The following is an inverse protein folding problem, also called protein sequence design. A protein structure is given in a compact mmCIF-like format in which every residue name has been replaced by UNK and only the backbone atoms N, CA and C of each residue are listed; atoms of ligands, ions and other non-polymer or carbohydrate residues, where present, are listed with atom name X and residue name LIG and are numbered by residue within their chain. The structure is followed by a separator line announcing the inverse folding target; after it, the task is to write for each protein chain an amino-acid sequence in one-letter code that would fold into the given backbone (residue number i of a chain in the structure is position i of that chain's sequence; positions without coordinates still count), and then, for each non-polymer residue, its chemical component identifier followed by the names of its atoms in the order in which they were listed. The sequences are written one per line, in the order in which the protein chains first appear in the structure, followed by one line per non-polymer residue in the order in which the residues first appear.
data_IF_878656319948
#
_entry.id   IF_878656319948
#
_cell.length_a   1.000
_cell.length_b   1.000
_cell.length_c   1.000
_cell.angle_alpha   90.00
_cell.angle_beta   90.00
_cell.angle_gamma   90.00
#
_symmetry.space_group_name_H-M   'P 1'
#
loop_
_entity.id
_entity.type
_entity.pdbx_description
1 polymer ?
#
# COMPACT_ATOMS: atom_id res chain seq x y z
N UNK A 1 -16.55 12.44 -14.73
CA UNK A 1 -17.17 12.41 -13.29
C UNK A 1 -15.91 12.89 -12.64
N UNK A 2 -15.60 14.35 -11.84
CA UNK A 2 -14.60 15.10 -11.27
C UNK A 2 -14.86 14.77 -9.51
N UNK A 3 -13.48 14.71 -8.89
CA UNK A 3 -14.01 14.89 -7.65
C UNK A 3 -12.58 15.83 -7.00
N UNK A 4 -12.93 16.60 -6.30
CA UNK A 4 -11.56 17.09 -5.48
C UNK A 4 -10.61 16.58 -4.48
N UNK A 5 -9.71 15.96 -4.73
CA UNK A 5 -8.82 15.47 -3.73
C UNK A 5 -8.74 16.52 -3.13
N UNK A 6 -8.49 16.19 -1.41
CA UNK A 6 -7.33 16.98 -0.63
C UNK A 6 -6.75 15.88 -0.08
N UNK A 7 -5.41 15.83 -0.07
CA UNK A 7 -3.96 15.17 -0.25
C UNK A 7 -3.05 16.17 0.56
N UNK A 8 -2.67 15.30 2.03
CA UNK A 8 -1.92 15.54 3.15
C UNK A 8 -0.96 14.63 3.39
N UNK A 9 -0.10 15.50 3.69
CA UNK A 9 0.99 14.01 4.79
C UNK A 9 0.59 14.37 6.43
N UNK A 10 0.22 13.41 6.86
CA UNK A 10 -0.07 13.07 8.66
C UNK A 10 1.05 12.81 9.44
N UNK A 11 0.91 12.56 10.59
CA UNK A 11 2.09 11.93 11.40
C UNK A 11 1.76 10.32 11.24
N UNK A 12 2.61 9.37 11.58
CA UNK A 12 2.46 7.87 11.60
C UNK A 12 0.96 7.83 12.68
N UNK A 13 1.16 8.18 13.74
CA UNK A 13 -0.20 7.90 14.88
C UNK A 13 -1.40 8.63 14.24
N UNK A 14 -1.19 9.85 13.44
CA UNK A 14 -2.57 10.02 12.79
C UNK A 14 -2.80 9.03 11.72
N UNK A 15 -2.60 8.42 10.93
CA UNK A 15 -2.38 7.76 9.63
C UNK A 15 -3.08 6.33 10.05
N UNK A 16 -2.06 5.66 11.40
CA UNK A 16 -2.70 4.33 11.58
C UNK A 16 -2.59 4.68 13.14
N UNK A 17 -3.58 4.29 14.22
CA UNK A 17 -3.68 3.99 15.26
C UNK A 17 -2.31 3.73 16.21
N UNK A 18 -1.70 4.24 16.91
CA UNK A 18 -0.82 3.36 18.07
C UNK A 18 -1.08 2.27 18.67
N UNK A 19 -0.56 1.33 19.07
CA UNK A 19 -1.38 0.15 19.66
C UNK A 19 -1.02 0.39 20.73
N UNK A 20 -1.68 -0.44 21.65
CA UNK A 20 -2.02 -0.19 22.83
C UNK A 20 -0.13 -1.58 23.85
N UNK A 21 -0.34 -2.06 22.82
CA UNK A 21 1.44 -2.49 23.68
C UNK A 21 2.14 -2.09 22.88
N UNK A 22 2.85 -1.20 23.01
CA UNK A 22 4.26 -0.32 22.68
C UNK A 22 5.37 -1.56 22.49
N UNK A 23 5.41 -2.33 23.66
CA UNK A 23 6.91 -3.39 23.62
C UNK A 23 6.84 -4.25 22.51
N UNK A 24 5.62 -4.95 22.30
CA UNK A 24 5.90 -5.62 20.94
C UNK A 24 5.43 -5.32 19.83
N UNK A 25 5.57 -3.54 19.57
CA UNK A 25 5.87 -2.60 18.49
C UNK A 25 7.33 -2.38 18.21
N UNK A 26 7.88 -2.50 19.34
CA UNK A 26 9.64 -1.92 18.72
C UNK A 26 9.91 -3.35 18.90
N UNK A 27 9.46 -4.95 19.49
CA UNK A 27 10.01 -6.38 19.33
C UNK A 27 9.63 -6.51 17.37
N UNK A 28 8.33 -6.09 17.24
CA UNK A 28 8.00 -6.16 15.72
C UNK A 28 8.92 -5.43 14.44
N UNK A 29 9.97 -4.29 15.09
CA UNK A 29 10.81 -3.54 14.24
C UNK A 29 11.91 -4.32 14.54
N UNK A 30 12.41 -4.53 15.43
CA UNK A 30 13.58 -5.80 15.64
C UNK A 30 14.02 -6.59 14.71
N UNK A 31 12.75 -7.72 14.67
CA UNK A 31 12.55 -8.68 13.91
C UNK A 31 12.76 -8.47 12.78
N UNK A 32 12.23 -7.06 12.11
CA UNK A 32 12.07 -6.69 10.84
C UNK A 32 13.16 -6.05 10.58
N UNK A 33 14.12 -5.87 10.92
CA UNK A 33 15.61 -5.76 10.95
C UNK A 33 16.56 -6.44 10.13
N UNK A 34 16.96 -5.94 9.20
CA UNK A 34 18.01 -6.84 8.06
C UNK A 34 19.27 -6.59 8.69
N UNK A 35 20.03 -7.91 7.99
CA UNK A 35 21.56 -8.28 8.69
C UNK A 35 22.63 -6.51 8.59
N UNK A 36 21.92 -6.05 7.20
CA UNK A 36 22.66 -5.12 6.28
C UNK A 36 22.89 -4.01 7.74
N UNK A 37 21.85 -3.50 8.29
CA UNK A 37 21.51 -2.63 9.58
C UNK A 37 21.41 -3.51 11.19
N UNK A 38 22.24 -4.77 11.17
CA UNK A 38 22.63 -4.76 12.55
C UNK A 38 23.86 -4.48 12.40
N UNK A 39 24.54 -3.75 13.89
CA UNK A 39 25.57 -3.43 14.12
C UNK A 39 26.51 -4.81 14.50
N UNK A 40 27.53 -5.02 13.88
CA UNK A 40 28.35 -6.21 13.74
C UNK A 40 28.99 -6.04 15.21
N UNK A 41 28.52 -6.74 16.20
CA UNK A 41 28.90 -6.94 17.43
C UNK A 41 28.77 -8.43 17.76
N UNK A 42 29.38 -9.13 17.14
CA UNK A 42 30.80 -9.97 17.68
C UNK A 42 31.64 -10.75 16.53
N UNK A 43 33.44 -10.31 16.39
CA UNK A 43 34.04 -10.96 15.58
C UNK A 43 33.93 -12.28 16.31
N UNK A 44 33.40 -13.05 16.77
CA UNK A 44 33.64 -14.27 17.32
C UNK A 44 32.42 -15.36 17.30
N UNK A 45 31.30 -15.09 16.30
CA UNK A 45 30.34 -16.25 15.85
C UNK A 45 30.68 -16.21 14.51
N UNK A 46 31.41 -17.49 14.48
CA UNK A 46 31.64 -18.27 13.36
C UNK A 46 30.58 -18.85 12.91
N UNK A 47 29.51 -18.98 12.72
CA UNK A 47 28.51 -19.52 12.10
C UNK A 47 28.15 -18.58 11.72
N UNK A 48 28.59 -18.79 10.57
CA UNK A 48 28.46 -18.31 9.01
C UNK A 48 26.85 -17.25 8.65
N UNK A 49 27.39 -16.45 7.61
CA UNK A 49 26.53 -15.35 7.34
C UNK A 49 25.05 -17.03 6.45
N UNK A 50 25.05 -17.91 6.59
CA UNK A 50 24.21 -18.56 5.84
C UNK A 50 22.88 -18.91 6.32
N UNK A 51 22.37 -18.08 7.26
CA UNK A 51 20.90 -18.05 7.19
C UNK A 51 20.15 -16.72 6.93
N UNK A 52 20.97 -16.26 5.71
CA UNK A 52 20.28 -14.72 4.86
C UNK A 52 18.96 -15.21 4.21
N UNK A 53 18.17 -14.10 5.16
CA UNK A 53 17.06 -14.57 5.34
C UNK A 53 16.50 -13.67 3.67
N UNK A 54 16.58 -15.30 2.68
CA UNK A 54 15.83 -14.90 1.47
C UNK A 54 15.20 -13.87 0.65
N UNK A 55 14.49 -13.88 1.77
CA UNK A 55 13.65 -12.34 1.51
C UNK A 55 14.06 -10.92 1.17
N UNK A 56 14.99 -11.07 2.20
CA UNK A 56 15.50 -9.05 2.32
C UNK A 56 16.51 -9.36 1.06
N UNK A 57 16.95 -10.80 0.59
CA UNK A 57 17.98 -10.62 -0.22
C UNK A 57 17.60 -10.03 -1.77
N UNK A 58 16.26 -11.38 -2.12
CA UNK A 58 15.61 -10.83 -3.13
C UNK A 58 15.09 -9.22 -3.22
N UNK A 59 14.75 -8.99 -1.82
CA UNK A 59 14.61 -7.37 -1.48
C UNK A 59 15.69 -6.16 -2.19
N UNK A 60 16.44 -6.43 -1.70
CA UNK A 60 17.48 -5.99 -1.66
C UNK A 60 18.33 -5.72 -3.09
N UNK A 61 18.21 -6.63 -3.74
CA UNK A 61 18.53 -7.13 -5.05
C UNK A 61 17.92 -6.50 -6.04
N UNK A 62 16.10 -6.64 -5.94
CA UNK A 62 15.44 -5.89 -6.64
C UNK A 62 15.67 -4.48 -6.55
N UNK A 63 15.51 -3.49 -5.29
CA UNK A 63 15.64 -2.25 -4.59
C UNK A 63 17.16 -1.87 -5.30
N UNK A 64 17.68 -2.49 -5.78
CA UNK A 64 19.21 -1.95 -5.98
C UNK A 64 19.03 -1.82 -7.46
N UNK A 65 18.41 -2.91 -8.24
CA UNK A 65 18.35 -2.46 -9.76
C UNK A 65 17.37 -1.43 -10.01
N UNK A 66 16.19 -1.60 -8.79
CA UNK A 66 15.29 -0.27 -9.23
C UNK A 66 16.12 1.26 -9.27
N UNK A 67 16.89 1.46 -8.04
CA UNK A 67 17.43 2.53 -7.57
C UNK A 67 18.42 3.13 -8.79
N UNK A 68 19.10 2.07 -9.33
CA UNK A 68 20.22 2.38 -10.56
C UNK A 68 19.23 2.96 -12.13
N UNK A 69 18.04 2.36 -12.07
CA UNK A 69 16.91 2.70 -13.03
C UNK A 69 16.45 3.93 -12.73
N UNK A 70 16.51 4.23 -11.60
CA UNK A 70 15.44 5.90 -11.63
C UNK A 70 16.35 6.87 -11.20
N UNK A 71 18.46 6.24 -10.97
CA UNK A 71 19.03 7.26 -10.95
C UNK A 71 19.45 7.60 -12.56
N UNK A 72 19.66 6.29 -13.56
CA UNK A 72 19.51 6.60 -15.33
C UNK A 72 18.36 7.92 -15.71
N UNK A 73 17.31 7.27 -15.35
CA UNK A 73 16.15 8.37 -15.75
C UNK A 73 16.14 9.73 -14.85
N UNK A 74 17.24 9.83 -13.90
CA UNK A 74 17.01 11.54 -13.70
C UNK A 74 18.40 11.88 -13.98
N UNK A 75 19.43 11.09 -14.59
CA UNK A 75 20.31 11.74 -15.27
C UNK A 75 19.72 12.40 -16.40
N UNK A 76 19.15 11.39 -17.48
CA UNK A 76 18.45 11.82 -18.69
C UNK A 76 17.61 12.87 -18.62
N UNK A 77 16.92 13.21 -17.84
CA UNK A 77 15.55 14.08 -17.58
C UNK A 77 16.30 15.57 -17.56
N UNK A 78 17.68 15.78 -17.32
CA UNK A 78 18.45 17.01 -16.44
C UNK A 78 17.58 17.56 -15.03
N UNK A 79 18.20 18.67 -14.67
CA UNK A 79 17.99 19.53 -13.32
C UNK A 79 16.90 19.59 -13.22
N UNK A 80 15.52 19.63 -13.83
CA UNK A 80 14.54 20.07 -14.12
C UNK A 80 13.17 18.57 -13.43
N UNK A 81 14.53 17.62 -13.35
CA UNK A 81 13.47 16.39 -12.35
C UNK A 81 12.51 16.76 -11.76
N UNK A 82 11.71 16.24 -11.63
CA UNK A 82 10.71 16.36 -10.26
C UNK A 82 11.24 15.73 -9.17
N UNK A 83 11.27 16.63 -7.61
CA UNK A 83 12.07 16.43 -6.35
C UNK A 83 11.14 15.25 -5.87
N UNK A 84 11.52 13.99 -5.79
CA UNK A 84 11.47 12.73 -5.46
C UNK A 84 10.71 12.27 -4.03
N UNK A 85 9.86 12.02 -3.74
CA UNK A 85 8.93 11.52 -2.86
C UNK A 85 7.67 12.45 -2.45
N UNK A 86 6.97 11.95 -2.10
CA UNK A 86 5.69 12.82 -1.59
C UNK A 86 5.77 14.17 -1.45
N UNK A 87 6.51 14.26 -0.40
CA UNK A 87 6.71 15.28 0.34
C UNK A 87 6.95 16.80 -0.80
N UNK A 88 7.84 16.25 -1.93
CA UNK A 88 8.12 17.39 -2.73
C UNK A 88 7.05 17.60 -3.77
N UNK A 89 6.28 16.14 -4.07
CA UNK A 89 5.79 16.32 -4.94
C UNK A 89 3.84 16.89 -4.84
N UNK A 90 3.79 16.81 -3.04
CA UNK A 90 2.70 16.84 -3.04
C UNK A 90 1.62 18.23 -3.05
N UNK A 91 0.48 18.28 -3.99
CA UNK A 91 -0.19 19.39 -3.99
C UNK A 91 -1.50 19.28 -3.18
N UNK A 92 -2.01 20.08 -2.03
CA UNK A 92 -2.54 19.86 -1.24
C UNK A 92 -4.44 19.48 -1.43
N UNK A 93 -4.81 20.63 -2.41
CA UNK A 93 -5.77 20.19 -3.19
C UNK A 93 -5.69 20.76 -4.64
N UNK A 94 -6.19 19.58 -4.98
CA UNK A 94 -6.11 19.04 -6.62
C UNK A 94 -7.63 18.34 -7.11
N UNK A 95 -8.46 19.28 -8.19
CA UNK A 95 -9.49 18.48 -8.83
C UNK A 95 -8.79 17.48 -10.02
N UNK A 96 -9.72 16.30 -9.77
CA UNK A 96 -9.40 15.07 -10.63
C UNK A 96 -10.52 14.89 -11.13
N UNK A 97 -10.33 14.30 -12.61
CA UNK A 97 -11.11 13.75 -13.32
C UNK A 97 -10.80 12.37 -13.78
N UNK A 98 -11.55 11.54 -13.15
CA UNK A 98 -11.23 9.92 -13.12
C UNK A 98 -11.88 9.43 -14.28
N UNK A 99 -11.07 8.84 -15.33
CA UNK A 99 -10.78 8.38 -16.96
C UNK A 99 -11.46 7.12 -16.58
N UNK A 100 -12.43 6.52 -17.08
CA UNK A 100 -12.92 5.18 -17.48
C UNK A 100 -12.00 4.50 -17.24
N UNK A 101 -10.32 4.10 -17.54
CA UNK A 101 -9.36 3.06 -17.26
C UNK A 101 -8.23 3.66 -16.39
N UNK A 102 -8.15 4.08 -15.09
CA UNK A 102 -7.21 4.74 -15.12
C UNK A 102 -5.08 4.45 -15.23
N UNK A 103 -5.22 2.89 -16.14
CA UNK A 103 -4.09 2.83 -15.83
C UNK A 103 -3.79 3.24 -17.54
N UNK A 104 -2.67 3.97 -17.80
CA UNK A 104 -2.07 4.36 -19.16
C UNK A 104 -2.44 3.56 -20.65
N UNK A 105 -2.94 4.22 -21.37
CA UNK A 105 -2.97 3.76 -22.61
C UNK A 105 -2.26 4.24 -23.58
N UNK A 106 -1.40 4.08 -23.39
CA UNK A 106 0.21 3.65 -24.55
C UNK A 106 0.01 2.45 -24.51
N UNK A 107 -0.35 1.75 -25.52
CA UNK A 107 -0.62 0.17 -25.98
C UNK A 107 0.82 0.04 -26.26
N UNK A 108 1.74 0.79 -26.67
CA UNK A 108 3.10 0.71 -26.71
C UNK A 108 4.26 0.72 -25.75
N UNK A 109 3.63 0.72 -24.20
CA UNK A 109 4.25 0.57 -22.85
C UNK A 109 3.69 -0.71 -21.80
N UNK A 110 3.66 -1.71 -22.75
CA UNK A 110 3.43 -3.00 -21.60
C UNK A 110 4.68 -3.04 -20.41
N UNK A 111 4.30 -2.74 -19.49
CA UNK A 111 5.13 -2.62 -18.35
C UNK A 111 6.80 -1.92 -18.07
N UNK A 112 6.29 -0.52 -17.84
CA UNK A 112 7.22 0.59 -17.93
C UNK A 112 8.06 -0.64 -16.36
N UNK A 113 9.79 -0.42 -16.28
CA UNK A 113 10.46 -1.20 -15.92
C UNK A 113 10.20 -0.87 -14.47
N UNK A 114 9.73 0.38 -13.59
CA UNK A 114 9.96 1.10 -12.78
C UNK A 114 8.70 0.21 -11.65
N UNK A 115 7.53 -0.03 -12.91
CA UNK A 115 6.69 -0.65 -11.74
C UNK A 115 6.79 -2.36 -11.55
N UNK A 116 6.94 -2.40 -12.55
CA UNK A 116 7.63 -4.11 -12.21
C UNK A 116 8.23 -4.36 -11.08
N UNK A 117 9.62 -3.56 -11.12
CA UNK A 117 10.20 -3.63 -9.43
C UNK A 117 9.69 -3.21 -8.07
N UNK A 118 8.93 -1.96 -8.56
CA UNK A 118 8.32 -1.80 -7.25
C UNK A 118 7.47 -2.98 -6.82
N UNK A 119 6.48 -3.85 -7.71
CA UNK A 119 5.82 -4.39 -7.27
C UNK A 119 6.28 -5.96 -6.39
N UNK A 120 7.41 -6.24 -7.09
CA UNK A 120 8.61 -7.38 -6.44
C UNK A 120 8.73 -7.37 -4.93
N UNK A 121 9.01 -5.55 -4.97
CA UNK A 121 9.77 -4.75 -3.85
C UNK A 121 8.93 -5.08 -2.90
N UNK A 122 7.34 -4.35 -3.18
CA UNK A 122 6.27 -4.29 -1.92
C UNK A 122 6.10 -5.81 -2.09
N UNK A 123 6.17 -6.97 -2.88
CA UNK A 123 5.93 -8.20 -2.31
C UNK A 123 7.04 -9.08 -1.23
N UNK A 124 8.05 -8.76 -1.56
CA UNK A 124 9.16 -9.43 -0.79
C UNK A 124 9.01 -8.68 0.24
N UNK A 125 9.17 -7.39 0.73
CA UNK A 125 8.62 -6.65 2.02
C UNK A 125 7.90 -6.88 2.95
N UNK A 126 6.05 -6.81 1.92
CA UNK A 126 4.72 -7.27 2.73
C UNK A 126 5.05 -8.79 2.69
N UNK A 127 5.54 -9.66 2.42
CA UNK A 127 5.72 -11.16 2.78
C UNK A 127 6.75 -10.85 3.81
N UNK A 128 7.75 -10.53 4.04
CA UNK A 128 8.77 -10.32 5.10
C UNK A 128 7.29 -9.93 6.11
N UNK A 129 7.20 -9.00 6.52
CA UNK A 129 6.23 -7.89 7.31
C UNK A 129 5.20 -8.97 8.18
N UNK A 130 4.25 -9.93 6.93
CA UNK A 130 3.54 -10.55 7.67
C UNK A 130 3.82 -12.12 7.75
N UNK A 131 5.29 -12.52 7.54
CA UNK A 131 5.43 -13.72 8.03
C UNK A 131 6.35 -13.96 9.66
N UNK A 132 6.56 -12.47 9.86
CA UNK A 132 7.93 -12.65 10.85
C UNK A 132 7.07 -11.70 12.03
N UNK A 133 6.16 -10.92 12.03
CA UNK A 133 5.26 -10.67 13.09
C UNK A 133 4.52 -11.91 13.95
N UNK A 134 4.92 -12.15 14.95
CA UNK A 134 4.35 -12.93 16.43
C UNK A 134 2.77 -12.46 15.89
N UNK A 135 2.77 -13.91 16.35
CA UNK A 135 0.80 -13.84 17.00
C UNK A 135 -0.07 -13.63 15.57
N UNK A 136 0.33 -13.65 14.25
CA UNK A 136 -0.58 -13.29 13.09
C UNK A 136 -0.60 -14.48 13.13
N UNK A 137 -2.36 -15.38 12.68
CA UNK A 137 -2.67 -16.48 11.52
C UNK A 137 -2.44 -16.27 10.08
N UNK A 138 -1.28 -16.86 9.40
CA UNK A 138 -0.56 -16.44 7.87
C UNK A 138 -1.62 -17.15 7.05
N UNK A 139 -2.50 -18.67 7.72
CA UNK A 139 -2.61 -19.45 6.78
C UNK A 139 -4.24 -18.93 5.83
N UNK A 140 -4.21 -17.59 5.81
CA UNK A 140 -5.51 -17.16 5.11
C UNK A 140 -4.96 -15.81 4.14
N UNK A 141 -3.76 -15.76 4.54
CA UNK A 141 -3.29 -14.45 3.78
C UNK A 141 -2.75 -14.74 2.30
N UNK A 142 -2.54 -13.82 1.35
CA UNK A 142 -2.55 -14.11 0.49
C UNK A 142 -1.53 -12.51 -0.20
N UNK A 143 -0.52 -12.94 -0.87
CA UNK A 143 0.05 -11.81 -0.67
C UNK A 143 1.23 -12.11 -2.51
N UNK A 144 0.49 -11.07 -3.44
CA UNK A 144 1.08 -10.58 -4.86
C UNK A 144 1.51 -9.81 -5.16
N UNK A 145 2.99 -9.47 -5.84
CA UNK A 145 3.18 -8.60 -6.65
C UNK A 145 3.27 -8.77 -8.01
N UNK A 146 2.28 -9.17 -8.64
CA UNK A 146 1.68 -9.38 -9.92
C UNK A 146 0.83 -7.95 -10.27
N UNK A 147 0.38 -7.68 -11.18
CA UNK A 147 -0.75 -6.85 -11.30
C UNK A 147 -2.26 -7.39 -11.69
N UNK A 148 -3.14 -6.54 -10.58
CA UNK A 148 -4.65 -7.31 -10.77
C UNK A 148 -5.04 -6.26 -11.39
N UNK A 149 -6.19 -6.70 -12.38
CA UNK A 149 -7.53 -5.79 -12.95
C UNK A 149 -8.55 -6.01 -11.93
N UNK A 150 -8.92 -4.31 -11.57
CA UNK A 150 -10.05 -4.19 -10.53
C UNK A 150 -11.07 -3.36 -11.12
N UNK A 151 -12.23 -3.26 -11.26
CA UNK A 151 -13.81 -3.00 -11.39
C UNK A 151 -14.01 -1.90 -10.55
N UNK A 152 -14.73 -0.71 -10.61
CA UNK A 152 -15.51 -0.38 -9.11
C UNK A 152 -16.44 0.58 -10.12
N UNK A 153 -17.64 0.90 -9.15
CA UNK A 153 -19.02 1.93 -10.00
C UNK A 153 -18.89 3.49 -9.47
N UNK A 154 -19.34 4.09 -10.29
CA UNK A 154 -19.10 5.58 -9.97
C UNK A 154 -20.69 5.75 -11.10
N UNK A 155 -22.21 6.53 -10.45
CA UNK A 155 -22.89 6.99 -10.97
C UNK A 155 -23.74 5.99 -12.01
N UNK A 156 -23.90 4.56 -11.75
CA UNK A 156 -23.82 3.12 -12.14
C UNK A 156 -22.68 3.31 -13.45
N UNK A 157 -21.91 3.47 -13.71
CA UNK A 157 -20.72 3.46 -15.05
C UNK A 157 -19.92 3.04 -14.20
N UNK A 158 -18.98 1.70 -15.04
CA UNK A 158 -18.28 1.15 -14.62
C UNK A 158 -16.83 1.46 -15.47
N UNK A 159 -15.70 1.74 -13.89
CA UNK A 159 -14.80 2.15 -14.28
C UNK A 159 -13.48 1.05 -13.74
N UNK A 160 -12.14 0.74 -14.54
CA UNK A 160 -11.22 0.08 -14.23
C UNK A 160 -9.84 0.83 -13.52
N UNK A 161 -9.15 -0.26 -12.91
CA UNK A 161 -7.48 0.30 -12.64
C UNK A 161 -7.36 -1.19 -12.18
N UNK A 162 -5.86 -1.21 -12.28
CA UNK A 162 -4.55 -2.23 -12.19
C UNK A 162 -4.07 -1.39 -10.80
N UNK A 163 -3.88 -2.72 -9.28
CA UNK A 163 -3.09 -2.55 -8.94
C UNK A 163 -1.68 -3.47 -9.48
N UNK A 164 -0.44 -3.05 -8.59
CA UNK A 164 0.69 -3.61 -8.84
C UNK A 164 0.97 -4.57 -8.18
N UNK A 165 -0.03 -5.37 -7.29
CA UNK A 165 -0.11 -6.24 -6.01
C UNK A 165 -0.84 -6.20 -4.94
N UNK A 166 -1.20 -7.05 -4.08
CA UNK A 166 -2.04 -6.52 -3.11
C UNK A 166 -1.39 -7.39 -1.96
N UNK A 167 -2.12 -7.73 -0.62
CA UNK A 167 -1.74 -8.25 0.49
C UNK A 167 -3.52 -8.67 0.60
N UNK A 168 -4.06 -9.93 0.72
CA UNK A 168 -5.38 -9.84 0.89
C UNK A 168 -5.43 -11.48 1.35
N UNK A 169 -6.69 -11.45 2.06
CA UNK A 169 -6.94 -12.50 2.79
C UNK A 169 -8.30 -13.48 2.03
N UNK A 170 -7.85 -15.03 2.13
CA UNK A 170 -8.89 -15.19 1.86
C UNK A 170 -10.63 -15.71 2.57
N UNK A 171 -11.61 -15.49 1.93
CA UNK A 171 -13.23 -15.38 1.88
C UNK A 171 -13.55 -16.60 1.29
N UNK A 172 -13.75 -17.69 1.65
CA UNK A 172 -14.29 -18.72 0.62
C UNK A 172 -13.60 -18.84 -0.15
N UNK A 173 -13.36 -18.79 -1.22
CA UNK A 173 -12.84 -19.59 -2.63
C UNK A 173 -12.08 -17.77 -3.07
N UNK A 174 -12.44 -16.60 -2.72
CA UNK A 174 -11.62 -15.68 -3.40
C UNK A 174 -10.50 -15.23 -2.27
N UNK A 175 -9.83 -14.41 -2.73
CA UNK A 175 -8.91 -13.21 -2.21
C UNK A 175 -9.39 -11.73 -2.20
N UNK A 176 -9.76 -11.58 -1.22
CA UNK A 176 -10.24 -10.41 -1.40
C UNK A 176 -8.83 -9.18 -1.04
N UNK A 177 -8.74 -7.96 -1.06
CA UNK A 177 -7.22 -7.07 -1.43
C UNK A 177 -7.66 -6.23 0.47
N UNK A 178 -6.64 -6.45 1.39
CA UNK A 178 -6.90 -5.19 2.09
C UNK A 178 -5.92 -4.32 2.38
N UNK A 179 -4.94 -4.49 1.56
CA UNK A 179 -3.62 -3.84 0.77
C UNK A 179 -3.59 -3.90 -0.18
N UNK A 180 -3.49 -2.50 -1.06
CA UNK A 180 -3.45 -2.95 -2.67
C UNK A 180 -1.85 -1.94 -2.99
N UNK A 181 -1.37 -2.54 -3.94
CA UNK A 181 0.10 -1.91 -4.07
C UNK A 181 -0.09 -0.80 -5.10
N UNK A 182 0.16 0.02 -5.14
CA UNK A 182 -0.02 1.62 -6.34
C UNK A 182 1.50 1.67 -6.80
N UNK A 183 1.93 1.88 -7.79
CA UNK A 183 3.35 2.09 -8.81
C UNK A 183 3.34 3.53 -9.06
N UNK A 184 4.59 3.91 -9.10
CA UNK A 184 4.61 4.81 -9.93
C UNK A 184 5.54 4.99 -11.55
N UNK A 185 5.52 5.24 -11.93
CA UNK A 185 6.60 5.66 -13.17
C UNK A 185 7.52 6.78 -13.87
N UNK A 186 7.88 6.47 -14.63
CA UNK A 186 8.68 7.71 -15.53
C UNK A 186 7.80 9.15 -15.93
N UNK A 187 8.03 10.15 -14.98
CA UNK A 187 7.28 11.69 -15.49
C UNK A 187 6.16 11.43 -15.30
N UNK A 188 5.83 10.47 -14.22
CA UNK A 188 4.34 10.51 -13.94
C UNK A 188 4.20 11.91 -13.38
N UNK A 189 3.09 12.53 -13.51
CA UNK A 189 2.43 14.15 -12.72
C UNK A 189 1.84 13.29 -11.57
N UNK A 190 1.82 14.71 -10.41
CA UNK A 190 1.65 14.41 -8.89
C UNK A 190 -0.17 14.01 -9.49
N UNK A 191 -1.26 14.39 -10.58
CA UNK A 191 -2.08 14.27 -10.85
C UNK A 191 -2.45 13.05 -11.10
N UNK A 192 -1.50 12.42 -11.65
CA UNK A 192 -1.76 10.92 -12.57
C UNK A 192 -1.54 10.09 -11.47
N UNK A 193 -0.41 10.33 -10.42
CA UNK A 193 -0.41 9.56 -9.49
C UNK A 193 -1.43 9.44 -8.53
N UNK A 194 -1.82 10.48 -8.19
CA UNK A 194 -3.59 10.94 -7.00
C UNK A 194 -4.55 10.23 -8.07
N UNK A 195 -4.68 10.05 -9.49
CA UNK A 195 -5.81 9.16 -9.74
C UNK A 195 -5.28 8.17 -10.04
N UNK A 196 -4.43 7.34 -10.17
CA UNK A 196 -4.25 5.96 -9.82
C UNK A 196 -4.47 5.66 -8.43
N UNK A 197 -3.80 6.44 -7.62
CA UNK A 197 -3.88 5.88 -5.79
C UNK A 197 -5.39 5.66 -6.18
N UNK A 198 -6.45 6.79 -6.42
CA UNK A 198 -7.26 7.05 -5.95
C UNK A 198 -8.28 5.58 -6.35
N UNK A 199 -7.89 5.10 -7.89
CA UNK A 199 -8.56 4.31 -8.82
C UNK A 199 -8.25 2.85 -7.96
N UNK A 200 -6.78 2.94 -7.56
CA UNK A 200 -6.58 1.67 -6.61
C UNK A 200 -7.65 1.63 -5.83
N UNK A 201 -7.55 2.51 -4.71
CA UNK A 201 -8.48 2.70 -3.30
C UNK A 201 -9.51 2.23 -3.69
N UNK A 202 -10.60 2.86 -4.90
CA UNK A 202 -11.87 2.66 -5.28
C UNK A 202 -11.77 1.01 -5.68
N UNK A 203 -11.08 0.41 -6.24
CA UNK A 203 -11.22 -0.83 -6.74
C UNK A 203 -11.26 -2.01 -5.49
N UNK A 204 -9.90 -1.62 -4.33
CA UNK A 204 -10.33 -2.36 -3.39
C UNK A 204 -11.37 -2.08 -2.40
N UNK A 205 -11.85 -0.94 -2.40
CA UNK A 205 -13.07 -0.68 -1.77
C UNK A 205 -14.55 -1.63 -2.43
N UNK A 206 -14.57 -1.83 -3.66
CA UNK A 206 -15.22 -2.43 -4.32
C UNK A 206 -15.28 -3.97 -3.78
N UNK A 207 -14.06 -4.32 -3.99
CA UNK A 207 -14.30 -5.82 -4.21
C UNK A 207 -14.54 -5.83 -2.38
N UNK A 208 -14.22 -4.91 -1.42
CA UNK A 208 -14.33 -5.26 -0.18
C UNK A 208 -16.11 -4.98 0.06
N UNK A 209 -16.84 -3.92 -0.73
CA UNK A 209 -18.10 -3.98 -1.16
C UNK A 209 -18.84 -5.04 -0.51
N UNK A 210 -18.97 -6.13 -1.36
CA UNK A 210 -19.38 -7.39 -0.98
C UNK A 210 -19.61 -8.21 0.12
N UNK A 211 -19.19 -7.66 1.26
CA UNK A 211 -18.73 -8.15 2.55
C UNK A 211 -19.09 -7.41 3.46
N UNK A 212 -19.93 -6.21 3.13
CA UNK A 212 -20.62 -5.23 4.12
C UNK A 212 -21.59 -5.60 4.94
N UNK A 213 -21.15 -6.09 5.97
CA UNK A 213 -22.50 -6.43 6.67
C UNK A 213 -23.53 -5.44 7.01
N UNK A 214 -25.10 -5.69 7.44
CA UNK A 214 -25.70 -4.45 8.09
C UNK A 214 -25.27 -3.27 8.45
N UNK A 215 -24.33 -3.81 9.34
CA UNK A 215 -23.88 -3.01 10.48
C UNK A 215 -22.67 -2.13 9.69
N UNK A 216 -22.19 -2.13 8.39
CA UNK A 216 -21.17 -1.66 7.96
C UNK A 216 -20.69 -0.18 8.00
N UNK A 217 -20.34 0.47 9.06
CA UNK A 217 -19.61 1.37 9.77
C UNK A 217 -18.43 2.21 8.84
N UNK A 218 -18.53 2.74 7.31
CA UNK A 218 -17.58 3.56 6.77
C UNK A 218 -16.75 2.46 6.47
N UNK A 219 -15.42 3.02 6.15
CA UNK A 219 -14.73 1.87 5.38
C UNK A 219 -13.09 3.02 5.06
N UNK A 220 -12.53 2.09 5.60
CA UNK A 220 -10.91 2.53 5.31
C UNK A 220 -10.30 1.43 4.18
N UNK A 221 -9.52 2.17 4.02
CA UNK A 221 -8.52 1.86 2.19
C UNK A 221 -7.19 2.34 2.19
N UNK A 222 -6.03 1.21 2.79
CA UNK A 222 -4.76 1.53 2.38
C UNK A 222 -4.31 1.29 1.39
N UNK A 223 -3.38 2.27 0.99
CA UNK A 223 -2.36 1.47 -0.28
C UNK A 223 -0.84 1.64 -0.03
N UNK A 224 -0.20 1.37 -0.63
CA UNK A 224 1.54 1.04 -0.27
C UNK A 224 1.95 1.31 -1.58
N UNK A 225 2.52 2.35 -1.65
CA UNK A 225 3.53 2.46 -3.07
C UNK A 225 5.12 3.82 -3.23
N UNK A 226 5.45 3.66 -4.26
CA UNK A 226 6.74 4.77 -4.13
C UNK A 226 6.27 5.85 -4.95
N UNK A 227 7.15 6.79 -4.61
CA UNK A 227 7.16 7.75 -5.66
C UNK A 227 8.45 8.30 -5.68
N UNK A 228 9.28 8.14 -6.92
CA UNK A 228 10.72 7.56 -6.82
C UNK A 228 11.28 6.63 -5.99
N UNK A 229 12.14 6.55 -5.48
CA UNK A 229 12.60 5.75 -4.58
C UNK A 229 11.78 5.72 -2.71
N UNK A 230 11.17 6.68 -2.97
CA UNK A 230 10.57 6.62 -1.30
C UNK A 230 9.02 6.21 -1.20
N UNK A 231 8.92 5.23 -0.78
CA UNK A 231 7.67 4.06 -0.46
C UNK A 231 7.08 4.57 0.65
N UNK A 232 5.84 5.01 0.46
CA UNK A 232 4.69 5.64 1.51
C UNK A 232 3.52 4.33 1.50
N UNK A 233 2.98 5.01 2.79
CA UNK A 233 1.53 4.59 2.74
C UNK A 233 0.46 5.82 2.49
N UNK A 234 -0.67 5.19 2.22
CA UNK A 234 -1.72 6.38 2.06
C UNK A 234 -3.09 5.34 2.51
N UNK A 235 -3.74 6.08 3.33
CA UNK A 235 -5.07 6.29 3.64
C UNK A 235 -5.88 6.75 2.94
N UNK A 236 -7.09 6.55 2.46
CA UNK A 236 -8.17 6.85 2.41
C UNK A 236 -9.53 6.46 3.15
N UNK A 237 -10.41 7.56 3.75
CA UNK A 237 -11.67 7.15 4.70
C UNK A 237 -12.67 7.18 3.75
N UNK A 238 -13.77 6.40 3.55
CA UNK A 238 -14.92 6.60 2.75
C UNK A 238 -16.14 6.20 3.32
N UNK A 239 -17.04 7.34 3.74
CA UNK A 239 -18.31 7.24 4.67
C UNK A 239 -19.31 6.25 3.95
N UNK A 240 -20.01 5.50 4.71
CA UNK A 240 -20.95 4.37 4.20
C UNK A 240 -22.03 5.59 3.04
N UNK A 241 -21.77 6.98 3.38
CA UNK A 241 -23.03 7.87 2.81
C UNK A 241 -22.58 8.16 1.49
N UNK A 242 -21.41 8.40 1.85
CA UNK A 242 -20.48 8.82 0.30
C UNK A 242 -20.56 7.49 -0.50
N UNK A 243 -20.11 6.15 -0.16
CA UNK A 243 -20.00 4.70 -0.63
C UNK A 243 -21.58 5.23 -1.36
N UNK A 244 -22.59 5.05 -0.88
CA UNK A 244 -23.90 4.56 -1.12
C UNK A 244 -23.87 5.69 -2.45
N UNK A 245 -24.05 6.71 -2.13
CA UNK A 245 -23.96 7.89 -2.92
C UNK A 245 -23.20 7.87 -4.18
N UNK A 246 -22.09 7.91 -4.22
CA UNK A 246 -21.12 7.52 -5.68
C UNK A 246 -21.57 6.67 -6.09
N UNK A 247 -21.58 5.13 -6.01
CA UNK A 247 -21.88 4.31 -6.56
C UNK A 247 -23.34 4.45 -7.22
N UNK A 248 -24.64 4.88 -6.81
CA UNK A 248 -25.77 5.27 -7.63
C UNK A 248 -26.05 6.44 -8.80
N UNK A 249 -25.44 7.69 -7.71
CA UNK A 249 -25.66 9.00 -8.33
C UNK A 249 -24.30 9.37 -9.03
N UNK A 250 -22.90 8.87 -8.48
CA UNK A 250 -21.97 9.34 -8.90
C UNK A 250 -20.84 10.58 -7.91
N UNK A 251 -20.25 11.11 -8.09
CA UNK A 251 -19.58 12.29 -7.06
C UNK A 251 -20.64 13.98 -7.58
N UNK A 252 -21.07 14.13 -6.27
CA UNK A 252 -21.75 15.93 -6.12
C UNK A 252 -20.64 16.61 -7.01
N UNK A 253 -20.99 17.73 -6.96
CA UNK A 253 -20.38 18.59 -7.69
C UNK A 253 -19.38 18.88 -5.95
N UNK A 254 -18.27 19.45 -6.43
CA UNK A 254 -17.01 19.47 -5.41
C UNK A 254 -16.90 18.33 -4.68
N UNK A 255 -17.06 17.07 -4.57
CA UNK A 255 -16.94 15.87 -3.78
C UNK A 255 -15.74 15.89 -3.21
N UNK A 256 -15.74 15.68 -2.13
CA UNK A 256 -14.53 16.08 -1.35
C UNK A 256 -13.83 14.72 -0.83
N UNK A 257 -12.78 14.02 -1.73
CA UNK A 257 -11.91 13.05 -1.20
C UNK A 257 -10.77 13.41 -0.27
N UNK A 258 -10.17 12.74 1.20
CA UNK A 258 -9.57 13.07 1.66
C UNK A 258 -8.33 11.72 1.90
N UNK A 259 -7.00 12.30 1.12
CA UNK A 259 -6.10 11.21 1.05
C UNK A 259 -4.82 11.48 1.90
N UNK A 260 -4.75 10.83 3.17
CA UNK A 260 -3.68 11.10 4.00
C UNK A 260 -2.53 9.91 3.77
N UNK A 261 -0.94 10.47 3.68
CA UNK A 261 -0.24 9.80 3.22
C UNK A 261 1.34 9.89 4.38
N UNK A 262 1.81 8.99 4.75
CA UNK A 262 3.44 9.41 5.28
C UNK A 262 4.24 10.18 4.64
N UNK A 263 5.20 10.36 5.21
CA UNK A 263 6.28 11.40 4.53
C UNK A 263 6.93 10.93 3.56
N UNK A 264 6.67 9.72 3.11
CA UNK A 264 7.80 8.61 2.11
C UNK A 264 9.10 8.49 2.95
N UNK A 265 8.75 7.16 3.39
CA UNK A 265 10.71 6.42 4.00
C UNK A 265 11.59 5.68 2.90
N UNK A 266 12.62 6.04 2.64
CA UNK A 266 13.46 5.83 1.93
C UNK A 266 14.64 4.73 2.56
N UNK A 267 14.10 3.28 1.73
CA UNK A 267 14.54 2.27 2.79
C UNK A 267 15.84 1.36 2.66
N UNK A 268 16.93 2.66 2.12
CA UNK A 268 18.60 2.61 2.29
C UNK A 268 18.73 2.88 3.23
N UNK A 269 17.81 3.68 4.19
CA UNK A 269 18.73 4.37 5.36
C UNK A 269 17.84 3.68 6.74
N UNK A 270 19.05 3.02 7.42
CA UNK A 270 18.44 2.52 8.80
C UNK A 270 17.51 3.18 9.70
N UNK A 271 17.82 4.48 9.61
CA UNK A 271 16.71 4.84 10.66
C UNK A 271 15.42 5.25 10.12
N UNK A 272 15.60 5.05 8.66
CA UNK A 272 14.37 5.35 7.82
C UNK A 272 13.27 4.16 7.30
N UNK A 273 14.64 2.84 7.42
CA UNK A 273 14.19 1.40 7.80
C UNK A 273 13.28 1.39 8.73
N UNK A 274 13.84 1.64 10.10
CA UNK A 274 13.13 1.20 10.94
C UNK A 274 12.09 2.01 11.09
N UNK A 275 11.55 3.39 11.14
CA UNK A 275 10.44 3.69 10.79
C UNK A 275 9.37 3.63 10.05
N UNK A 276 9.65 2.99 8.83
CA UNK A 276 9.08 2.50 7.89
C UNK A 276 8.67 1.09 8.38
N UNK A 277 9.29 0.09 8.91
CA UNK A 277 8.78 -1.19 9.20
C UNK A 277 7.99 -1.04 10.64
N UNK A 278 8.23 0.10 11.13
CA UNK A 278 6.97 0.54 12.49
C UNK A 278 5.93 0.46 11.76
N UNK A 279 6.17 1.84 10.93
CA UNK A 279 4.81 1.50 10.62
C UNK A 279 3.76 0.51 9.39
N UNK A 280 4.91 -0.35 8.69
CA UNK A 280 3.78 -1.30 8.31
C UNK A 280 3.95 -3.11 9.54
N UNK A 281 4.69 -2.51 10.51
CA UNK A 281 4.21 -3.91 11.40
C UNK A 281 2.68 -3.28 12.29
N UNK A 282 2.90 -1.82 12.72
CA UNK A 282 1.78 -1.09 12.72
C UNK A 282 0.27 -1.31 12.39
N UNK A 283 0.63 -1.24 11.05
CA UNK A 283 -0.48 -1.37 9.85
C UNK A 283 -1.22 -3.24 9.52
N UNK A 284 -0.32 -3.71 9.76
CA UNK A 284 -0.12 -5.02 10.32
C UNK A 284 -1.66 -5.75 11.11
N UNK A 285 -0.62 -5.81 12.17
CA UNK A 285 -1.55 -5.39 13.62
C UNK A 285 -3.39 -4.69 13.18
N UNK A 286 -3.01 -3.67 13.23
CA UNK A 286 -4.11 -2.50 13.13
C UNK A 286 -5.40 -3.16 12.29
N UNK A 287 -4.92 -3.73 11.07
CA UNK A 287 -5.82 -4.41 10.04
C UNK A 287 -6.41 -5.87 10.55
N UNK A 288 -6.04 -6.63 11.21
CA UNK A 288 -5.71 -8.09 12.04
C UNK A 288 -6.41 -7.99 12.94
N UNK A 289 -6.05 -7.05 14.14
CA UNK A 289 -7.64 -6.79 15.04
C UNK A 289 -8.39 -6.48 14.70
N UNK A 290 -9.12 -6.27 13.39
CA UNK A 290 -10.43 -6.24 13.50
C UNK A 290 -11.06 -4.53 13.54
N UNK A 291 -10.05 -3.80 14.32
CA UNK A 291 -10.25 -2.07 14.48
C UNK A 291 -10.43 -1.35 13.21
N UNK A 292 -9.42 -1.97 12.11
CA UNK A 292 -9.40 -0.96 10.87
C UNK A 292 -10.92 -1.29 10.15
N UNK A 293 -11.40 -0.39 9.57
CA UNK A 293 -12.54 -0.24 9.22
C UNK A 293 -12.40 -1.28 7.73
N UNK A 294 -12.16 -2.04 7.47
CA UNK A 294 -12.08 -3.05 6.43
C UNK A 294 -13.16 -4.12 6.16
N UNK A 295 -13.82 -4.44 5.83
CA UNK A 295 -15.09 -4.88 5.81
C UNK A 295 -14.78 -6.51 5.42
N UNK A 296 -13.85 -7.03 4.50
CA UNK A 296 -13.61 -8.07 4.29
C UNK A 296 -12.71 -8.76 5.50
N UNK A 297 -12.35 -8.09 6.46
CA UNK A 297 -11.16 -8.66 7.32
C UNK A 297 -12.18 -8.94 9.14
N UNK A 298 -12.98 -7.68 9.11
CA UNK A 298 -14.83 -7.87 10.03
C UNK A 298 -15.25 -9.60 9.92
N UNK A 299 -15.55 -9.71 7.94
CA UNK A 299 -16.09 -10.61 7.97
C UNK A 299 -15.18 -12.21 7.84
N UNK A 300 -14.15 -11.84 7.76
CA UNK A 300 -12.88 -13.30 8.05
C UNK A 300 -12.58 -13.49 9.23
N UNK A 301 -12.71 -12.28 10.47
CA UNK A 301 -12.82 -12.73 12.04
C UNK A 301 -14.01 -13.57 12.67
N UNK A 302 -15.33 -12.64 12.03
CA UNK A 302 -16.92 -13.20 12.27
C UNK A 302 -16.65 -14.86 11.79
N UNK A 303 -16.00 -15.42 10.68
CA UNK A 303 -15.99 -16.44 9.96
C UNK A 303 -15.49 -17.75 10.78
N UNK A 304 -13.85 -17.09 11.60
CA UNK A 304 -13.57 -17.86 12.71
C UNK A 304 -13.40 -18.87 13.58
N UNK A 305 -15.09 -18.63 13.65
CA UNK A 305 -15.68 -18.81 15.02
C UNK A 305 -16.81 -20.42 14.12
N UNK A 306 -15.82 -21.10 13.38
CA UNK A 306 -16.17 -22.19 13.27
C UNK A 306 -15.83 -23.08 14.56
N UNK A 307 -16.86 -23.38 15.61
CA UNK A 307 -16.86 -24.77 16.63
C UNK A 307 -16.40 -25.49 16.17
N UNK A 308 -14.77 -25.90 16.93
CA UNK A 308 -14.58 -27.49 16.56
C UNK A 308 -14.93 -28.11 16.94
N UNK A 309 -16.13 -29.09 16.43
CA UNK A 309 -16.72 -30.15 17.02
C UNK A 309 -15.87 -31.38 16.48
#
# INVERSE_FOLDING_TARGET
MAAVIHSKIVRLDELIPRPEDIELEDQDVEMLLPWIFRDDTDESDTESPLKEDIMFTCFFEVMRLYSARVEEWNETEGPESPAMGIKNALKPRQALILPKKSWHMSVDQEEGSFIKFQGLILKHLMRKVFRDLGGLSHAHLGISGSQHKMRYVIGGRTYGTKSRGNVSIRLGNEHVPIISFTGWYEGQTWHGFLVETLSVMLGQLARNFAYLSRRSRDQEVFVIGFHGYKMHIARGYFTREMITRVHVEGCSEGELVDLQFSRGFDLYFKEQWIEATRALARLARYILSGEAKVAAVDRWLAGGTVTED
#
